data_IF_295467334136
#
_entry.id   IF_295467334136
#
_cell.length_a   1.000
_cell.length_b   1.000
_cell.length_c   1.000
_cell.angle_alpha   90.00
_cell.angle_beta   90.00
_cell.angle_gamma   90.00
#
_symmetry.space_group_name_H-M   'P 1'
#
loop_
_entity.id
_entity.type
_entity.pdbx_description
1 polymer ?
#
# COMPACT_ATOMS: atom_id res chain seq x y z
N UNK A 1 2.79 -10.16 -9.67
CA UNK A 1 3.27 -8.33 -9.58
C UNK A 1 2.12 -7.75 -8.52
N UNK A 2 0.88 -7.61 -9.49
CA UNK A 2 -0.52 -7.20 -8.51
C UNK A 2 -0.83 -7.90 -7.41
N UNK A 3 -1.30 -9.27 -7.80
CA UNK A 3 -1.22 -10.24 -6.68
C UNK A 3 -1.00 -10.45 -5.01
N UNK A 4 1.06 -10.52 -5.82
CA UNK A 4 2.30 -10.39 -4.74
C UNK A 4 1.91 -9.06 -3.70
N UNK A 5 1.67 -7.78 -4.40
CA UNK A 5 1.48 -6.73 -3.63
C UNK A 5 0.21 -7.11 -3.04
N UNK A 6 -1.04 -7.29 -3.46
CA UNK A 6 -1.98 -7.81 -2.27
C UNK A 6 -1.57 -8.87 -1.37
N UNK A 7 -1.03 -9.52 -1.38
CA UNK A 7 -0.41 -10.89 -0.40
C UNK A 7 0.22 -10.36 0.60
N UNK A 8 1.46 -9.30 0.19
CA UNK A 8 2.44 -8.72 1.40
C UNK A 8 1.43 -7.48 1.61
N UNK A 9 0.73 -6.80 1.54
CA UNK A 9 -0.22 -6.28 2.12
C UNK A 9 -1.21 -7.00 3.13
N UNK A 10 -1.95 -8.00 3.16
CA UNK A 10 -2.36 -8.76 3.70
C UNK A 10 -2.29 -9.77 5.49
N UNK A 11 -0.78 -9.90 4.57
CA UNK A 11 0.26 -9.85 5.64
C UNK A 11 0.28 -9.17 6.97
N UNK A 12 0.60 -7.66 6.51
CA UNK A 12 -0.15 -6.81 7.13
C UNK A 12 -1.25 -6.46 8.20
N UNK A 13 -2.34 -7.43 8.04
CA UNK A 13 -3.79 -6.95 8.79
C UNK A 13 -3.50 -7.96 10.16
N UNK A 14 -2.09 -8.10 10.60
CA UNK A 14 -1.70 -8.59 12.13
C UNK A 14 -1.01 -7.38 12.80
N UNK A 15 -0.90 -6.48 11.95
CA UNK A 15 -0.50 -5.50 12.58
C UNK A 15 -2.09 -4.14 12.93
N UNK A 16 -2.89 -4.90 12.18
CA UNK A 16 -4.49 -3.60 12.25
C UNK A 16 -4.95 -4.36 13.68
N UNK A 17 -5.61 -3.11 14.24
CA UNK A 17 -6.54 -3.86 15.30
C UNK A 17 -7.58 -4.46 14.68
N UNK A 18 -8.61 -5.56 15.15
CA UNK A 18 -9.45 -6.28 14.75
C UNK A 18 -10.51 -5.90 14.19
N UNK A 19 -11.30 -4.62 15.07
CA UNK A 19 -12.26 -3.71 14.28
C UNK A 19 -11.96 -3.37 13.26
N UNK A 20 -11.05 -2.88 12.74
CA UNK A 20 -10.62 -2.43 11.32
C UNK A 20 -9.95 -3.11 10.41
N UNK A 21 -9.67 -4.56 10.62
CA UNK A 21 -9.40 -5.25 9.39
C UNK A 21 -10.30 -5.11 8.27
N UNK A 22 -11.41 -5.35 8.49
CA UNK A 22 -12.16 -5.29 6.84
C UNK A 22 -12.14 -4.03 6.16
N UNK A 23 -11.89 -2.88 6.81
CA UNK A 23 -11.90 -1.26 6.25
C UNK A 23 -10.26 -1.75 5.88
N UNK A 24 -9.52 -2.33 6.38
CA UNK A 24 -7.99 -2.26 5.84
C UNK A 24 -7.83 -3.02 4.43
N UNK A 25 -8.21 -4.27 4.36
CA UNK A 25 -8.77 -5.12 3.45
C UNK A 25 -9.31 -4.28 2.40
N UNK A 26 -10.26 -3.61 2.36
CA UNK A 26 -11.35 -2.48 1.48
C UNK A 26 -10.16 -1.85 0.64
N UNK A 27 -9.37 -0.87 1.54
CA UNK A 27 -8.09 0.17 1.63
C UNK A 27 -7.15 -0.91 0.78
N UNK A 28 -6.79 -2.12 1.06
CA UNK A 28 -5.96 -2.42 0.09
C UNK A 28 -5.89 -2.91 -1.31
N UNK A 29 -7.22 -3.16 -1.51
CA UNK A 29 -8.01 -3.77 -2.95
C UNK A 29 -7.73 -2.06 -3.90
N UNK A 30 -8.27 -0.76 -2.92
CA UNK A 30 -8.22 0.37 -3.30
C UNK A 30 -6.53 0.82 -3.44
N UNK A 31 -5.64 0.30 -2.84
CA UNK A 31 -4.20 0.89 -3.04
C UNK A 31 -3.57 -0.23 -4.09
N UNK A 32 -3.90 -1.38 -4.44
CA UNK A 32 -3.70 -2.17 -5.64
C UNK A 32 -3.88 -1.72 -6.48
N UNK A 33 -5.41 -1.48 -7.07
CA UNK A 33 -5.90 -0.65 -7.90
C UNK A 33 -5.29 0.15 -8.55
N UNK A 34 -4.78 1.40 -7.38
CA UNK A 34 -3.89 3.00 -8.06
C UNK A 34 -2.71 2.51 -7.89
N UNK A 35 -2.15 1.41 -7.62
CA UNK A 35 -0.78 0.97 -8.20
C UNK A 35 -0.63 0.88 -9.61
N UNK A 36 -1.74 -0.24 -10.04
CA UNK A 36 -1.96 -0.50 -11.05
C UNK A 36 -2.26 0.47 -12.29
N UNK A 37 -2.74 1.51 -12.07
CA UNK A 37 -2.20 2.87 -12.87
C UNK A 37 -0.33 3.06 -13.13
N UNK A 38 0.16 2.71 -12.05
CA UNK A 38 1.89 3.19 -12.69
C UNK A 38 2.92 2.05 -12.43
N UNK A 39 2.49 0.68 -12.23
CA UNK A 39 2.50 -0.30 -12.59
C UNK A 39 3.84 -0.84 -13.80
N UNK A 40 3.37 -0.34 -14.63
CA UNK A 40 4.55 -0.45 -15.90
C UNK A 40 5.39 0.10 -15.63
N UNK A 41 5.47 0.90 -14.87
CA UNK A 41 6.80 1.97 -14.30
C UNK A 41 7.62 1.43 -13.10
N UNK A 42 6.34 1.16 -12.01
CA UNK A 42 6.99 1.38 -10.77
C UNK A 42 6.61 0.07 -9.86
N UNK A 43 5.90 -0.71 -10.23
CA UNK A 43 5.45 -1.84 -10.01
C UNK A 43 6.36 -2.29 -9.07
N UNK A 44 7.35 -2.80 -9.35
CA UNK A 44 8.51 -3.67 -8.49
C UNK A 44 8.90 -2.73 -7.42
N UNK A 45 9.40 -1.38 -7.45
CA UNK A 45 9.87 -0.19 -6.51
C UNK A 45 8.80 -0.33 -5.76
N UNK A 46 7.23 -0.28 -5.72
CA UNK A 46 6.10 -0.14 -5.06
C UNK A 46 6.36 -1.63 -4.04
N UNK A 47 6.43 -2.45 -4.38
CA UNK A 47 6.44 -3.85 -3.81
C UNK A 47 7.64 -3.97 -2.78
N UNK A 48 8.94 -3.35 -3.35
CA UNK A 48 9.78 -3.60 -2.69
C UNK A 48 9.41 -2.76 -1.28
N UNK A 49 9.27 -1.48 -1.68
CA UNK A 49 9.17 -0.32 -0.76
C UNK A 49 8.05 -1.06 0.55
N UNK A 50 6.81 -1.44 0.05
CA UNK A 50 6.10 -2.29 0.91
C UNK A 50 6.80 -3.40 1.89
N UNK A 51 7.28 -3.99 1.14
CA UNK A 51 8.18 -5.24 1.82
C UNK A 51 8.99 -4.72 3.00
N UNK A 52 9.65 -3.74 2.69
CA UNK A 52 10.81 -3.20 3.69
C UNK A 52 10.14 -2.07 4.63
N UNK A 53 9.00 -2.23 4.52
CA UNK A 53 8.60 -0.61 5.23
C UNK A 53 7.85 -0.94 5.55
N UNK A 54 6.40 -2.12 5.33
CA UNK A 54 5.12 -2.79 5.85
C UNK A 54 4.46 -2.30 7.39
N UNK A 55 5.42 -1.44 8.34
CA UNK A 55 4.92 -1.06 9.42
C UNK A 55 4.07 0.46 9.05
N UNK A 56 4.82 0.58 7.94
CA UNK A 56 4.58 2.25 7.78
C UNK A 56 3.43 2.63 7.07
N UNK A 57 3.50 1.56 5.70
CA UNK A 57 2.30 1.20 5.51
C UNK A 57 0.68 0.87 6.01
N UNK A 58 1.08 0.16 7.38
CA UNK A 58 -0.08 -0.31 8.15
C UNK A 58 -0.32 1.48 9.13
N UNK A 59 0.26 1.86 9.57
CA UNK A 59 0.81 3.03 9.99
C UNK A 59 -0.12 4.30 9.24
N UNK A 60 0.12 4.41 7.87
CA UNK A 60 -0.75 4.94 6.55
C UNK A 60 -2.28 4.92 7.12
N UNK A 61 -2.82 3.73 6.66
CA UNK A 61 -4.08 2.79 6.83
C UNK A 61 -4.22 3.96 8.33
N UNK A 62 -4.12 3.43 9.43
CA UNK A 62 -4.06 3.49 10.67
C UNK A 62 -4.51 5.23 11.10
N UNK A 63 -3.18 6.34 10.17
CA UNK A 63 -3.57 7.37 10.57
C UNK A 63 -4.48 8.16 9.26
N UNK A 64 -5.86 7.34 8.63
CA UNK A 64 -6.84 7.38 8.01
C UNK A 64 -6.63 7.65 6.82
N UNK A 65 -5.20 7.92 6.16
CA UNK A 65 -4.84 8.17 4.50
C UNK A 65 -5.62 7.01 4.12
N UNK A 66 -5.90 7.62 2.75
CA UNK A 66 -6.70 7.25 1.74
C UNK A 66 -5.37 6.14 0.73
N UNK A 67 -5.45 5.28 -0.17
CA UNK A 67 -4.93 4.11 -0.57
C UNK A 67 -3.85 5.07 -1.70
N UNK A 68 -5.09 6.03 -2.33
CA UNK A 68 -3.79 7.40 -3.36
C UNK A 68 -2.88 8.16 -2.37
N UNK A 69 -3.52 8.73 -2.02
CA UNK A 69 -2.65 9.28 -0.62
C UNK A 69 -0.98 8.36 -0.29
N UNK A 70 -1.18 7.51 0.10
CA UNK A 70 -0.12 6.58 0.57
C UNK A 70 0.25 6.14 -0.85
N UNK A 71 0.22 6.05 -1.83
CA UNK A 71 0.87 5.27 -3.34
C UNK A 71 1.31 6.72 -3.61
N UNK A 72 0.96 8.17 -3.74
CA UNK A 72 1.29 9.73 -3.65
C UNK A 72 2.75 9.69 -2.72
N UNK A 73 2.94 9.11 -1.71
CA UNK A 73 4.38 9.21 -0.58
C UNK A 73 4.98 8.37 -1.09
N UNK A 74 4.97 6.99 -1.15
CA UNK A 74 5.46 6.29 -1.38
C UNK A 74 6.36 6.44 -2.84
N UNK A 75 5.59 6.98 -3.75
CA UNK A 75 6.06 7.37 -5.07
C UNK A 75 7.19 8.78 -5.11
N UNK A 76 7.33 9.68 -3.72
CA UNK A 76 7.74 10.68 -3.83
C UNK A 76 9.20 10.56 -3.06
N UNK A 77 9.08 9.20 -2.32
CA UNK A 77 10.43 8.45 -1.46
C UNK A 77 11.66 8.29 -3.46
N UNK A 78 10.81 8.05 -4.36
CA UNK A 78 11.54 8.12 -6.03
C UNK A 78 11.85 9.03 -6.51
N UNK A 79 11.27 10.30 -5.64
CA UNK A 79 11.36 11.64 -6.53
C UNK A 79 10.09 11.86 -7.80
N UNK A 80 9.40 10.73 -7.77
CA UNK A 80 8.48 10.83 -8.58
C UNK A 80 6.75 11.76 -7.18
N UNK A 81 6.25 12.66 -8.45
CA UNK A 81 5.32 13.31 -8.17
C UNK A 81 4.14 13.23 -9.18
N UNK A 82 3.12 12.72 -8.50
CA UNK A 82 1.28 12.59 -9.49
C UNK A 82 0.60 13.42 -8.54
#
# INVERSE_FOLDING_TARGET
MLEELLDVLEDLASKIPTDKISAFFSWCSSFVSTVALYAYYYGGQIINWVKDHGADVANMFLKGWSAYKAVQEILKHFGINI
#
